data_IF_071224445776
#
_entry.id   IF_071224445776
#
_cell.length_a   1.000
_cell.length_b   1.000
_cell.length_c   1.000
_cell.angle_alpha   90.00
_cell.angle_beta   90.00
_cell.angle_gamma   90.00
#
_symmetry.space_group_name_H-M   'P 1'
#
loop_
_entity.id
_entity.type
_entity.pdbx_description
1 polymer ?
#
# COMPACT_ATOMS: atom_id res chain seq x y z
N UNK A 1 20.29 36.49 17.11
CA UNK A 1 19.77 35.66 15.83
C UNK A 1 19.30 34.35 16.71
N UNK A 2 18.07 34.09 16.44
CA UNK A 2 17.42 32.85 16.67
C UNK A 2 18.06 31.48 16.16
N UNK A 3 18.18 30.70 17.04
CA UNK A 3 18.35 29.41 16.17
C UNK A 3 17.17 28.62 15.47
N UNK A 4 17.80 28.30 14.96
CA UNK A 4 16.19 27.56 13.82
C UNK A 4 16.02 25.94 14.90
N UNK A 5 14.89 25.85 14.97
CA UNK A 5 15.13 24.66 15.60
C UNK A 5 14.42 23.33 14.63
N UNK A 6 14.79 22.15 14.81
CA UNK A 6 14.58 21.23 14.06
C UNK A 6 13.60 20.31 14.65
N UNK A 7 12.59 20.42 13.39
CA UNK A 7 11.62 19.54 14.26
C UNK A 7 11.74 17.68 14.37
N UNK A 8 11.36 17.95 15.65
CA UNK A 8 10.93 15.91 16.11
C UNK A 8 10.10 15.77 16.65
N UNK A 9 9.75 14.55 16.25
CA UNK A 9 8.59 14.22 16.51
C UNK A 9 7.83 13.77 17.97
N UNK A 10 7.23 14.00 18.70
CA UNK A 10 7.44 13.65 20.31
C UNK A 10 7.44 12.70 20.27
N UNK A 11 7.54 11.81 21.81
CA UNK A 11 7.44 10.64 22.14
C UNK A 11 5.54 10.35 21.86
N UNK A 12 4.76 10.87 22.14
CA UNK A 12 3.20 10.78 21.58
C UNK A 12 3.21 10.27 20.39
N UNK A 13 3.56 11.22 19.18
CA UNK A 13 3.25 11.30 17.99
C UNK A 13 4.25 9.77 17.55
N UNK A 14 5.11 9.24 17.69
CA UNK A 14 6.35 8.27 17.43
C UNK A 14 5.51 7.11 18.22
N UNK A 15 4.87 7.30 19.17
CA UNK A 15 4.13 6.10 19.71
C UNK A 15 3.21 5.55 19.10
N UNK A 16 2.26 6.86 18.82
CA UNK A 16 1.34 6.65 17.84
C UNK A 16 1.15 6.31 16.26
N UNK A 17 2.69 6.72 15.88
CA UNK A 17 3.19 6.27 14.65
C UNK A 17 3.38 5.01 14.21
N UNK A 18 3.91 4.37 15.26
CA UNK A 18 4.48 3.04 15.37
C UNK A 18 3.28 2.13 15.41
N UNK A 19 2.44 2.55 15.96
CA UNK A 19 1.03 1.65 16.37
C UNK A 19 -0.06 1.45 15.06
N UNK A 20 0.08 2.78 14.10
CA UNK A 20 -0.25 2.90 12.88
C UNK A 20 0.05 1.84 12.06
N UNK A 21 1.59 2.04 12.17
CA UNK A 21 2.81 0.84 11.12
C UNK A 21 2.41 -0.22 11.62
N UNK A 22 1.88 -0.60 12.54
CA UNK A 22 2.02 -2.25 12.79
C UNK A 22 0.59 -2.47 12.16
N UNK A 23 -0.14 -2.00 12.30
CA UNK A 23 -1.62 -2.44 11.70
C UNK A 23 -1.88 -1.98 10.62
N UNK A 24 -0.72 -1.02 9.84
CA UNK A 24 -0.93 -1.21 8.44
C UNK A 24 -0.20 -2.14 7.70
N UNK A 25 0.96 -2.68 8.65
CA UNK A 25 1.69 -3.69 8.37
C UNK A 25 0.68 -5.38 8.03
N UNK A 26 -0.02 -5.51 9.31
CA UNK A 26 -0.93 -6.61 9.50
C UNK A 26 -2.00 -6.90 8.14
N UNK A 27 -2.72 -5.23 7.79
CA UNK A 27 -3.52 -4.99 6.97
C UNK A 27 -2.75 -6.19 5.17
N UNK A 28 -1.73 -5.78 5.12
CA UNK A 28 -1.18 -5.74 4.32
C UNK A 28 -0.64 -7.18 3.71
N UNK A 29 -0.16 -7.93 5.02
CA UNK A 29 -0.13 -8.90 5.51
C UNK A 29 -1.00 -10.01 5.04
N UNK A 30 -2.39 -9.40 5.58
CA UNK A 30 -3.57 -10.52 5.62
C UNK A 30 -4.07 -10.01 3.59
N UNK A 31 -3.54 -8.92 3.24
CA UNK A 31 -3.78 -8.86 1.90
C UNK A 31 -3.08 -10.04 1.41
N UNK A 32 -1.33 -9.50 1.42
CA UNK A 32 -0.71 -10.89 0.47
C UNK A 32 -1.22 -12.15 0.61
N UNK A 33 -1.68 -12.62 2.07
CA UNK A 33 -1.93 -14.02 2.08
C UNK A 33 -3.27 -14.51 1.49
N UNK A 34 -4.25 -13.53 1.60
CA UNK A 34 -5.07 -13.21 0.60
C UNK A 34 -4.95 -13.32 -1.09
N UNK A 35 -4.02 -12.98 -1.60
CA UNK A 35 -3.84 -12.64 -3.10
C UNK A 35 -2.77 -14.43 -2.82
N UNK A 36 -2.08 -15.00 -2.08
CA UNK A 36 -1.75 -16.42 -2.11
C UNK A 36 -2.84 -17.31 -2.40
N UNK A 37 -3.72 -17.28 -1.62
CA UNK A 37 -4.85 -17.96 -1.33
C UNK A 37 -5.61 -17.94 -2.72
N UNK A 38 -5.97 -16.69 -3.20
CA UNK A 38 -6.72 -16.63 -4.49
C UNK A 38 -5.75 -17.44 -5.96
N UNK A 39 -4.67 -17.29 -5.61
CA UNK A 39 -3.83 -17.22 -6.46
C UNK A 39 -4.02 -18.79 -6.55
N UNK A 40 -3.90 -19.99 -5.47
CA UNK A 40 -3.55 -21.01 -5.77
C UNK A 40 -5.30 -21.82 -5.45
N UNK A 41 -6.40 -21.53 -5.02
CA UNK A 41 -7.49 -21.83 -5.07
C UNK A 41 -9.08 -20.82 -5.72
N UNK A 42 -8.59 -20.01 -6.30
CA UNK A 42 -9.94 -19.07 -6.92
C UNK A 42 -9.52 -18.76 -8.36
N UNK A 43 -8.38 -19.18 -9.35
CA UNK A 43 -8.29 -18.91 -10.70
C UNK A 43 -8.86 -19.82 -11.40
N UNK A 44 -10.27 -20.04 -11.48
CA UNK A 44 -10.66 -21.08 -12.10
C UNK A 44 -12.05 -20.36 -12.62
N UNK A 45 -12.88 -21.24 -13.80
CA UNK A 45 -14.14 -20.39 -14.15
C UNK A 45 -15.15 -20.34 -12.97
N UNK A 46 -15.11 -22.00 -12.89
CA UNK A 46 -16.10 -22.14 -11.26
C UNK A 46 -16.15 -20.81 -10.23
N UNK A 47 -14.47 -20.75 -9.77
CA UNK A 47 -14.47 -19.59 -9.04
C UNK A 47 -14.47 -18.20 -9.14
N UNK A 48 -14.94 -17.51 -10.32
CA UNK A 48 -15.20 -16.32 -10.86
C UNK A 48 -15.63 -15.30 -9.71
N UNK A 49 -16.62 -15.83 -8.69
CA UNK A 49 -17.05 -14.98 -8.10
C UNK A 49 -16.33 -14.48 -6.98
N UNK A 50 -16.00 -15.34 -6.95
CA UNK A 50 -14.92 -15.93 -5.44
C UNK A 50 -13.90 -14.55 -5.46
N UNK A 51 -13.49 -15.39 -7.05
CA UNK A 51 -12.29 -14.51 -7.13
C UNK A 51 -12.26 -12.98 -6.76
N UNK A 52 -13.27 -12.10 -7.68
CA UNK A 52 -13.74 -11.32 -7.66
C UNK A 52 -13.99 -10.46 -6.05
N UNK A 53 -14.70 -11.30 -5.49
CA UNK A 53 -14.61 -11.02 -4.14
C UNK A 53 -13.02 -10.71 -3.36
N UNK A 54 -12.50 -12.02 -3.70
CA UNK A 54 -11.06 -11.86 -2.88
C UNK A 54 -10.38 -10.74 -3.49
N UNK A 55 -10.19 -10.13 -4.93
CA UNK A 55 -9.73 -8.95 -5.30
C UNK A 55 -10.12 -7.67 -4.40
N UNK A 56 -11.51 -7.76 -4.10
CA UNK A 56 -12.09 -6.36 -3.61
C UNK A 56 -11.70 -6.40 -2.42
N UNK A 57 -11.46 -7.96 -1.28
CA UNK A 57 -10.91 -7.73 -0.24
C UNK A 57 -9.51 -7.34 0.00
N UNK A 58 -9.03 -7.76 -0.82
CA UNK A 58 -7.54 -7.26 -1.26
C UNK A 58 -7.18 -6.24 -1.20
N UNK A 59 -8.25 -5.11 -2.06
CA UNK A 59 -7.81 -4.02 -2.59
C UNK A 59 -8.30 -3.32 -0.90
N UNK A 60 -9.31 -3.38 -0.56
CA UNK A 60 -9.77 -2.53 0.92
C UNK A 60 -8.71 -2.55 1.79
N UNK A 61 -8.11 -3.71 2.13
CA UNK A 61 -6.99 -4.26 3.12
C UNK A 61 -5.68 -3.28 2.42
N UNK A 62 -5.46 -3.50 1.24
CA UNK A 62 -4.23 -2.42 0.41
C UNK A 62 -4.69 -1.32 0.83
N UNK A 63 -5.51 -0.90 0.61
CA UNK A 63 -5.63 0.73 0.85
C UNK A 63 -5.68 1.43 2.13
N UNK A 64 -6.69 0.81 3.04
CA UNK A 64 -6.87 0.60 4.88
C UNK A 64 -5.15 0.61 4.99
N UNK A 65 -4.27 -0.19 4.40
CA UNK A 65 -2.99 -0.10 5.09
C UNK A 65 -2.11 0.93 4.85
N UNK A 66 -2.47 1.06 3.35
CA UNK A 66 -1.88 2.62 3.02
C UNK A 66 -2.26 3.94 3.68
N UNK A 67 -3.70 4.56 3.78
CA UNK A 67 -3.86 5.04 4.33
C UNK A 67 -3.38 5.46 6.13
N UNK A 68 -3.42 4.06 6.71
CA UNK A 68 -2.90 3.83 8.34
C UNK A 68 -1.20 3.97 8.11
N UNK A 69 -0.41 4.12 7.20
CA UNK A 69 1.06 3.96 6.91
C UNK A 69 1.57 5.46 6.29
N UNK A 70 0.45 6.32 5.73
CA UNK A 70 1.07 7.54 5.23
C UNK A 70 0.60 8.70 6.26
N UNK A 71 -0.51 8.16 7.50
CA UNK A 71 -0.54 8.90 8.45
C UNK A 71 0.38 8.59 9.85
N UNK A 72 1.01 7.93 9.30
CA UNK A 72 1.75 7.36 10.50
C UNK A 72 3.00 8.29 10.36
N UNK A 73 3.46 8.19 8.78
CA UNK A 73 4.06 9.19 8.00
C UNK A 73 4.41 10.53 8.44
N UNK A 74 3.44 11.02 8.65
CA UNK A 74 2.86 12.28 8.96
C UNK A 74 3.39 12.97 10.47
N UNK A 75 2.49 11.48 11.44
CA UNK A 75 3.10 11.80 12.88
C UNK A 75 4.58 11.73 12.79
N UNK A 76 5.38 10.80 12.06
CA UNK A 76 6.98 10.92 12.12
C UNK A 76 7.74 10.12 10.62
N UNK A 77 7.69 11.76 10.20
CA UNK A 77 8.60 11.98 8.85
C UNK A 77 9.82 11.37 8.94
N UNK A 78 10.27 11.32 8.01
CA UNK A 78 11.64 10.53 7.66
C UNK A 78 12.30 11.65 7.09
N UNK A 79 14.19 12.18 7.11
CA UNK A 79 14.48 13.44 6.53
C UNK A 79 14.82 12.81 4.96
N UNK A 80 14.34 14.17 4.68
CA UNK A 80 14.92 14.18 2.65
C UNK A 80 16.61 13.81 2.35
N UNK A 81 17.56 13.61 3.42
CA UNK A 81 18.70 13.52 3.66
C UNK A 81 19.16 11.78 3.80
N UNK A 82 18.09 10.83 3.92
CA UNK A 82 18.25 9.90 3.61
C UNK A 82 17.27 9.59 2.18
N UNK A 83 17.75 9.66 1.03
CA UNK A 83 16.82 9.11 -0.08
C UNK A 83 16.08 8.27 -0.38
N UNK A 84 16.77 7.36 -0.15
CA UNK A 84 16.45 5.82 -0.03
C UNK A 84 15.28 5.49 0.75
N UNK A 85 15.49 5.89 2.04
CA UNK A 85 14.71 5.86 3.58
C UNK A 85 13.46 6.42 3.30
N UNK A 86 13.65 7.62 2.89
CA UNK A 86 12.38 8.86 2.37
C UNK A 86 11.44 8.28 1.66
N UNK A 87 12.30 8.00 0.40
CA UNK A 87 11.37 7.48 -0.91
C UNK A 87 10.63 5.95 -0.57
N UNK A 88 11.49 4.84 -0.11
CA UNK A 88 10.71 3.61 0.49
C UNK A 88 9.84 4.12 1.28
N UNK A 89 10.15 4.76 2.29
CA UNK A 89 8.54 5.16 3.66
C UNK A 89 7.70 5.61 3.20
N UNK A 90 7.66 6.60 2.38
CA UNK A 90 6.74 7.27 1.68
C UNK A 90 6.14 6.41 0.43
N UNK A 91 6.57 5.81 -0.26
CA UNK A 91 5.87 5.14 -1.39
C UNK A 91 5.74 3.49 -0.65
N UNK A 92 5.93 3.23 0.38
CA UNK A 92 5.80 2.01 0.75
C UNK A 92 4.52 1.09 0.10
N UNK A 93 3.32 2.00 0.55
CA UNK A 93 1.95 1.57 0.18
C UNK A 93 1.57 1.18 -1.57
N UNK A 94 2.35 1.78 -2.26
CA UNK A 94 2.42 1.58 -3.72
C UNK A 94 2.77 0.38 -4.01
N UNK A 95 4.56 0.54 -3.30
CA UNK A 95 5.16 -1.00 -3.48
C UNK A 95 4.55 -2.05 -3.29
N UNK A 96 3.51 -2.24 -2.06
CA UNK A 96 3.12 -3.63 -1.50
C UNK A 96 2.16 -3.84 -2.12
N UNK A 97 1.26 -2.90 -2.96
CA UNK A 97 0.24 -2.84 -3.70
C UNK A 97 0.45 -3.24 -5.12
N UNK A 98 1.62 -3.27 -5.65
CA UNK A 98 2.23 -3.88 -6.64
C UNK A 98 2.90 -5.47 -6.68
N UNK A 99 3.07 -5.73 -5.40
CA UNK A 99 3.12 -6.97 -4.90
C UNK A 99 1.98 -7.77 -4.29
N UNK A 100 0.71 -7.11 -3.86
CA UNK A 100 -0.38 -7.59 -3.97
C UNK A 100 -1.19 -8.18 -4.85
N UNK A 101 -0.74 -7.61 -5.86
CA UNK A 101 -1.79 -7.81 -7.18
C UNK A 101 -1.31 -8.24 -8.33
N UNK A 102 0.28 -7.61 -8.54
CA UNK A 102 0.95 -8.15 -9.91
C UNK A 102 0.86 -9.42 -9.99
N UNK A 103 1.49 -10.22 -9.14
CA UNK A 103 1.54 -11.98 -9.28
C UNK A 103 -0.37 -12.17 -9.61
N UNK A 104 -0.64 -11.89 -9.38
CA UNK A 104 -2.15 -12.73 -9.09
C UNK A 104 -3.02 -11.89 -10.55
N UNK A 105 -2.43 -10.52 -11.17
CA UNK A 105 -2.99 -10.18 -12.48
C UNK A 105 -1.99 -10.83 -13.69
N UNK A 106 -1.24 -11.32 -13.37
CA UNK A 106 -0.58 -12.14 -14.53
C UNK A 106 -0.49 -13.50 -14.53
N UNK A 107 -0.87 -14.09 -12.99
CA UNK A 107 -1.45 -15.53 -13.12
C UNK A 107 -2.87 -15.99 -13.53
N UNK A 108 -3.44 -14.32 -13.85
CA UNK A 108 -4.87 -14.74 -14.22
C UNK A 108 -4.86 -14.92 -15.56
N UNK A 109 -4.23 -13.77 -16.44
CA UNK A 109 -3.94 -13.57 -17.83
C UNK A 109 -3.20 -15.38 -18.55
N UNK A 110 -2.20 -15.35 -18.21
CA UNK A 110 -1.13 -17.13 -18.15
C UNK A 110 -1.88 -18.21 -18.37
N UNK A 111 -3.31 -18.22 -17.62
CA UNK A 111 -4.05 -19.49 -16.58
C UNK A 111 -4.18 -20.00 -17.69
N UNK A 112 -3.87 -21.28 -18.34
CA UNK A 112 -4.47 -21.67 -20.14
C UNK A 112 -6.20 -22.60 -19.64
N UNK A 113 -6.54 -22.86 -18.02
CA UNK A 113 -7.33 -23.89 -17.79
C UNK A 113 -8.88 -22.20 -17.57
N UNK A 114 -8.16 -21.24 -17.85
CA UNK A 114 -9.31 -20.18 -17.48
C UNK A 114 -9.75 -19.83 -18.62
N UNK A 115 -10.96 -19.71 -19.24
CA UNK A 115 -11.40 -19.04 -20.51
C UNK A 115 -11.22 -17.62 -20.75
N UNK A 116 -11.52 -17.19 -21.96
CA UNK A 116 -10.91 -15.76 -22.06
C UNK A 116 -11.96 -14.77 -22.09
N UNK A 117 -13.41 -15.09 -21.24
CA UNK A 117 -14.27 -14.17 -20.73
C UNK A 117 -13.96 -13.96 -18.87
N UNK A 118 -13.69 -15.29 -18.49
CA UNK A 118 -13.41 -15.00 -17.35
C UNK A 118 -12.23 -14.44 -17.32
N UNK A 119 -11.14 -14.53 -18.05
CA UNK A 119 -9.92 -13.66 -17.94
C UNK A 119 -9.97 -12.15 -18.06
N UNK A 120 -10.86 -11.99 -19.08
CA UNK A 120 -11.45 -10.26 -19.47
C UNK A 120 -12.03 -9.80 -18.34
N UNK A 121 -12.83 -11.12 -17.92
CA UNK A 121 -13.20 -10.36 -16.30
C UNK A 121 -12.25 -10.23 -15.29
N UNK A 122 -12.00 -10.99 -14.11
CA UNK A 122 -11.18 -11.30 -13.23
C UNK A 122 -9.73 -10.59 -13.17
N UNK A 123 -9.58 -9.95 -15.01
CA UNK A 123 -8.30 -9.78 -14.90
C UNK A 123 -8.05 -8.37 -15.14
N UNK A 124 -9.14 -7.63 -15.71
CA UNK A 124 -9.42 -6.31 -16.42
C UNK A 124 -9.84 -5.51 -14.34
N UNK A 125 -10.54 -6.51 -13.76
CA UNK A 125 -10.98 -5.80 -12.42
C UNK A 125 -9.30 -6.15 -11.16
N UNK A 126 -8.97 -7.18 -11.56
CA UNK A 126 -7.50 -7.00 -10.90
C UNK A 126 -6.55 -5.96 -11.30
N UNK A 127 -6.41 -5.98 -12.78
CA UNK A 127 -6.00 -4.60 -13.15
C UNK A 127 -6.17 -3.11 -12.76
N UNK A 128 -7.24 -2.95 -12.61
CA UNK A 128 -8.36 -1.67 -11.93
C UNK A 128 -8.21 -1.55 -10.31
N UNK A 129 -7.92 -3.01 -9.77
CA UNK A 129 -7.62 -3.12 -8.38
C UNK A 129 -6.39 -2.48 -8.42
N UNK A 130 -4.82 -2.78 -8.76
CA UNK A 130 -4.24 -2.74 -8.92
C UNK A 130 -3.28 -1.17 -8.69
N UNK A 131 -4.39 -0.60 -10.20
CA UNK A 131 -4.07 0.68 -10.11
C UNK A 131 -4.46 1.49 -9.27
N UNK A 132 -6.01 1.11 -9.08
CA UNK A 132 -6.40 2.27 -7.60
C UNK A 132 -5.55 2.20 -6.13
N UNK A 133 -5.50 0.58 -5.70
CA UNK A 133 -4.10 0.38 -5.16
C UNK A 133 -3.08 1.11 -4.80
N UNK A 134 -2.13 1.18 -6.59
CA UNK A 134 -0.98 1.72 -6.16
C UNK A 134 -1.10 3.46 -6.29
N UNK A 135 -1.98 4.10 -7.23
CA UNK A 135 -2.38 5.75 -6.73
C UNK A 135 -2.43 5.75 -5.09
N UNK A 136 -3.20 4.97 -4.53
CA UNK A 136 -3.82 5.05 -2.84
C UNK A 136 -2.35 4.98 -2.52
N UNK A 137 -1.80 3.83 -2.34
CA UNK A 137 -0.60 3.73 -1.67
C UNK A 137 0.54 4.82 -1.86
N UNK A 138 0.74 5.52 -3.06
CA UNK A 138 1.83 6.68 -3.38
C UNK A 138 1.43 7.59 -2.44
N UNK A 139 2.42 8.76 -2.34
CA UNK A 139 2.47 9.89 -1.98
C UNK A 139 3.18 10.69 -2.38
N UNK A 140 1.80 11.69 -3.28
CA UNK A 140 2.71 12.65 -3.93
C UNK A 140 2.61 13.98 -3.05
N UNK A 141 2.65 14.35 -2.29
CA UNK A 141 3.38 15.32 -1.65
C UNK A 141 3.99 14.85 0.48
N UNK A 142 4.71 13.98 0.19
CA UNK A 142 5.44 13.59 1.28
C UNK A 142 5.81 14.21 2.35
N UNK A 143 5.45 14.09 3.66
CA UNK A 143 6.18 14.89 4.52
C UNK A 143 7.56 14.62 4.40
N UNK A 144 8.24 15.32 5.39
CA UNK A 144 9.62 15.25 5.59
C UNK A 144 9.56 16.04 7.00
N UNK A 145 11.33 15.57 7.45
CA UNK A 145 11.53 16.35 8.82
C UNK A 145 12.12 17.62 8.40
N UNK A 146 12.29 17.89 7.45
CA UNK A 146 12.53 19.00 6.54
C UNK A 146 11.99 20.15 6.26
N UNK A 147 10.95 19.36 5.83
CA UNK A 147 9.04 20.58 5.42
C UNK A 147 8.77 20.80 6.82
N UNK A 148 8.62 20.13 7.78
CA UNK A 148 8.07 20.46 9.31
C UNK A 148 8.92 21.26 10.05
N UNK A 149 10.67 21.16 9.86
CA UNK A 149 11.20 22.47 10.06
C UNK A 149 11.32 23.87 9.48
N UNK A 150 10.68 23.81 8.64
CA UNK A 150 10.43 24.99 7.46
C UNK A 150 9.56 25.69 8.68
N UNK A 151 8.10 24.81 8.47
CA UNK A 151 7.23 24.84 8.98
C UNK A 151 6.86 25.88 10.74
N UNK A 152 8.08 24.89 11.08
CA UNK A 152 8.08 25.43 12.71
C UNK A 152 9.11 26.67 12.64
N UNK A 153 9.40 26.95 11.89
CA UNK A 153 10.41 28.50 11.68
C UNK A 153 9.74 29.61 11.12
N UNK A 154 8.75 29.43 10.64
CA UNK A 154 7.87 30.33 9.59
C UNK A 154 6.79 31.33 10.88
#
# INVERSE_FOLDING_TARGET
>A
MSEQKVFKASAESKGKAKQLRFFALLAWIIAIAGEVFAIFKLISNETLVWLIIAIVAILILAITGSMLWKKANRLDPASKKDKVRFFIQNQLGAIISVLAFLPLVILIFINKDVDGKTKGIAGSIAVVALLIAGISGADFSPPSIEQYTKDINE
#
